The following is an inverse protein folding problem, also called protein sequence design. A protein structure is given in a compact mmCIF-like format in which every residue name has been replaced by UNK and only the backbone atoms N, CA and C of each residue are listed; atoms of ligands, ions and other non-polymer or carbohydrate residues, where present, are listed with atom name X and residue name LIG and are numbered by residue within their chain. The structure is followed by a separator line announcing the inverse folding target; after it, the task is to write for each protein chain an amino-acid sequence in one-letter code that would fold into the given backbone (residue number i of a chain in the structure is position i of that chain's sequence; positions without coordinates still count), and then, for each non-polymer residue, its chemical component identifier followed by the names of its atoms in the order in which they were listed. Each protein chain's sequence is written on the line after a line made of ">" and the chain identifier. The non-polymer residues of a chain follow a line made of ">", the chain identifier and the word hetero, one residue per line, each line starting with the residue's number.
data_IF_788758983866
#
_entry.id   IF_788758983866
#
_cell.length_a   1.000
_cell.length_b   1.000
_cell.length_c   1.000
_cell.angle_alpha   90.00
_cell.angle_beta   90.00
_cell.angle_gamma   90.00
#
_symmetry.space_group_name_H-M   'P 1'
#
loop_
_entity.id
_entity.type
_entity.pdbx_description
1 polymer ?
#
# COMPACT_ATOMS: atom_id res chain seq x y z
N UNK A 1 -16.71 17.81 -24.01
CA UNK A 1 -16.01 18.53 -24.77
C UNK A 1 -14.89 18.87 -23.94
N UNK A 2 -13.64 18.57 -23.47
CA UNK A 2 -12.58 18.80 -22.28
C UNK A 2 -11.55 18.79 -23.42
N UNK A 3 -11.34 20.45 -24.04
CA UNK A 3 -9.64 20.41 -24.81
C UNK A 3 -8.79 20.20 -23.96
N UNK A 4 -7.98 18.96 -24.24
CA UNK A 4 -6.55 18.54 -24.21
C UNK A 4 -5.79 19.78 -24.67
N UNK A 5 -5.10 20.18 -23.44
CA UNK A 5 -4.11 21.45 -23.87
C UNK A 5 -2.91 20.27 -24.27
N UNK A 6 -2.49 20.17 -25.80
CA UNK A 6 -1.15 19.56 -26.15
C UNK A 6 -0.85 20.89 -26.03
N UNK A 7 0.47 20.56 -24.89
CA UNK A 7 1.76 21.40 -24.59
C UNK A 7 2.18 21.00 -26.03
N UNK A 8 2.63 22.00 -27.23
CA UNK A 8 3.23 21.87 -28.62
C UNK A 8 4.99 22.30 -27.62
N UNK A 9 5.82 21.32 -27.33
CA UNK A 9 7.14 21.86 -27.70
C UNK A 9 7.78 22.52 -28.47
N UNK A 10 8.71 23.58 -28.59
CA UNK A 10 9.19 23.95 -29.27
C UNK A 10 9.87 23.59 -30.32
N UNK A 11 10.70 23.76 -31.25
CA UNK A 11 11.79 23.54 -32.32
C UNK A 11 12.97 23.79 -31.38
N UNK A 12 12.92 24.52 -30.59
CA UNK A 12 14.09 24.54 -29.83
C UNK A 12 14.89 23.61 -28.55
N UNK A 13 12.99 22.93 -28.03
CA UNK A 13 13.50 22.00 -27.24
C UNK A 13 13.30 20.62 -27.57
N UNK A 14 13.17 20.50 -28.89
CA UNK A 14 13.74 18.93 -29.45
C UNK A 14 15.01 19.40 -29.74
N UNK A 15 15.30 19.79 -30.15
CA UNK A 15 16.94 20.09 -30.36
C UNK A 15 18.10 19.73 -29.03
N UNK A 16 17.14 20.09 -28.19
CA UNK A 16 17.62 19.93 -26.92
C UNK A 16 18.00 18.88 -26.13
N UNK A 17 16.44 18.34 -26.22
CA UNK A 17 16.57 16.42 -25.89
C UNK A 17 17.31 15.87 -26.84
N UNK A 18 17.14 15.72 -27.79
CA UNK A 18 17.88 15.00 -28.91
C UNK A 18 19.62 15.07 -28.47
N UNK A 19 19.94 16.18 -28.12
CA UNK A 19 21.28 16.88 -27.73
C UNK A 19 21.65 15.96 -26.45
N UNK A 20 20.62 15.65 -25.45
CA UNK A 20 20.41 15.54 -24.26
C UNK A 20 20.73 13.94 -23.90
N UNK A 21 20.17 13.41 -25.54
CA UNK A 21 19.83 11.91 -25.58
C UNK A 21 21.54 11.29 -26.16
N UNK A 22 21.77 12.23 -26.88
CA UNK A 22 23.02 11.76 -27.68
C UNK A 22 24.19 11.91 -26.95
N UNK A 23 23.88 12.82 -25.94
CA UNK A 23 25.19 12.60 -24.65
C UNK A 23 25.55 11.53 -23.57
N UNK A 24 24.08 11.21 -23.41
CA UNK A 24 23.75 9.54 -22.60
C UNK A 24 24.04 8.33 -23.46
N UNK A 25 24.16 8.41 -24.59
CA UNK A 25 24.31 7.47 -25.64
C UNK A 25 26.16 7.24 -25.54
N UNK A 26 26.92 8.75 -25.86
CA UNK A 26 28.32 8.98 -25.76
C UNK A 26 28.09 8.69 -24.00
N UNK A 27 28.05 8.77 -23.13
CA UNK A 27 28.28 8.21 -21.85
C UNK A 27 28.41 6.70 -21.55
N UNK A 28 27.51 6.44 -21.70
CA UNK A 28 27.17 4.59 -21.76
C UNK A 28 28.14 4.48 -22.26
N UNK A 29 28.24 4.43 -24.20
CA UNK A 29 29.79 3.44 -24.44
C UNK A 29 31.10 4.28 -24.21
N UNK A 30 31.13 4.92 -23.20
CA UNK A 30 32.63 4.98 -22.60
C UNK A 30 32.30 4.63 -21.28
N UNK A 31 31.61 4.01 -20.15
CA UNK A 31 30.99 3.39 -19.59
C UNK A 31 31.24 2.11 -19.68
N UNK A 32 31.05 1.90 -20.33
CA UNK A 32 31.10 0.19 -21.15
C UNK A 32 32.18 -0.05 -21.40
N UNK A 33 33.03 0.67 -22.43
CA UNK A 33 34.59 0.60 -23.04
C UNK A 33 35.21 0.30 -21.02
N UNK A 34 35.10 1.44 -20.38
CA UNK A 34 36.03 0.98 -19.22
C UNK A 34 35.17 0.19 -18.27
N UNK A 35 34.14 -0.60 -18.61
CA UNK A 35 34.36 -2.10 -17.57
C UNK A 35 34.64 -2.91 -17.81
N UNK A 36 34.69 -2.87 -19.50
CA UNK A 36 35.52 -4.05 -20.25
C UNK A 36 37.30 -3.71 -20.06
N UNK A 37 37.36 -2.63 -19.58
CA UNK A 37 38.97 -2.25 -19.47
C UNK A 37 39.48 -2.23 -20.79
N UNK A 38 39.37 -1.71 -21.69
CA UNK A 38 39.97 -1.53 -22.97
C UNK A 38 39.83 0.42 -23.33
N UNK A 39 41.01 0.43 -24.03
CA UNK A 39 41.29 1.69 -24.46
C UNK A 39 40.61 2.05 -25.90
N UNK A 40 39.99 3.19 -25.83
CA UNK A 40 39.09 3.70 -27.29
C UNK A 40 40.16 3.34 -28.51
N UNK A 41 41.17 3.21 -28.96
CA UNK A 41 42.42 2.49 -29.64
C UNK A 41 41.55 0.61 -29.99
N UNK A 42 42.22 0.35 -28.66
CA UNK A 42 40.91 -0.97 -28.82
C UNK A 42 40.03 -1.51 -29.49
N UNK A 43 39.17 -0.24 -28.74
CA UNK A 43 37.40 -0.66 -29.56
C UNK A 43 36.95 0.25 -31.07
N UNK A 44 38.30 0.62 -31.50
CA UNK A 44 38.38 1.18 -32.78
C UNK A 44 38.72 -0.15 -33.43
N UNK A 45 39.47 -0.83 -33.10
CA UNK A 45 40.35 -2.04 -33.83
C UNK A 45 39.15 -3.09 -33.89
N UNK A 46 38.43 -2.99 -32.95
CA UNK A 46 37.45 -4.45 -32.69
C UNK A 46 36.18 -3.92 -33.39
N UNK A 47 35.49 -2.35 -33.30
CA UNK A 47 34.68 -2.03 -33.92
C UNK A 47 34.49 -1.48 -35.58
N UNK A 48 35.71 -1.56 -36.13
CA UNK A 48 36.45 -0.85 -37.33
C UNK A 48 35.96 0.38 -37.02
N UNK A 49 35.41 1.31 -36.65
CA UNK A 49 35.15 3.10 -36.15
C UNK A 49 36.43 3.15 -35.81
N UNK A 50 36.56 4.51 -36.55
CA UNK A 50 37.97 5.41 -36.09
C UNK A 50 37.91 5.88 -34.94
N UNK A 51 39.26 5.95 -34.10
CA UNK A 51 39.49 6.34 -33.21
C UNK A 51 38.93 7.96 -32.69
N UNK A 52 38.95 8.67 -33.62
CA UNK A 52 38.26 10.17 -33.76
C UNK A 52 37.09 10.01 -33.58
N UNK A 53 36.38 8.94 -34.22
CA UNK A 53 34.89 9.29 -34.30
C UNK A 53 34.34 8.75 -33.11
N UNK A 54 35.10 7.85 -32.18
CA UNK A 54 34.68 6.91 -30.85
C UNK A 54 34.46 8.28 -29.94
N UNK A 55 35.74 9.30 -30.20
CA UNK A 55 36.08 10.32 -29.04
C UNK A 55 34.74 11.81 -29.42
N UNK A 56 34.72 11.75 -30.48
CA UNK A 56 33.74 12.45 -30.64
C UNK A 56 32.02 11.50 -29.91
N UNK A 57 31.81 10.77 -30.16
CA UNK A 57 30.80 9.53 -29.88
C UNK A 57 30.68 9.72 -28.29
N UNK A 58 31.96 8.98 -27.68
CA UNK A 58 31.87 9.19 -26.43
C UNK A 58 31.63 10.93 -25.59
N UNK A 59 32.34 11.77 -26.29
CA UNK A 59 31.78 13.16 -26.10
C UNK A 59 30.75 13.57 -25.99
N UNK A 60 29.61 13.14 -26.36
CA UNK A 60 28.48 13.25 -26.68
C UNK A 60 28.50 14.23 -27.85
N UNK A 61 29.15 14.26 -28.99
CA UNK A 61 29.05 15.13 -30.03
C UNK A 61 28.94 14.26 -31.40
N UNK A 62 28.16 14.77 -31.69
CA UNK A 62 27.53 13.74 -33.46
C UNK A 62 26.86 12.74 -33.70
N UNK A 63 25.50 13.11 -34.49
CA UNK A 63 25.02 11.64 -34.52
C UNK A 63 25.29 10.35 -35.11
N UNK A 64 25.25 9.34 -34.22
CA UNK A 64 25.83 7.80 -34.89
C UNK A 64 24.83 6.79 -35.88
N UNK A 65 25.09 6.51 -36.84
CA UNK A 65 23.66 5.49 -37.21
C UNK A 65 24.04 4.68 -36.39
N UNK A 66 22.39 4.00 -36.48
CA UNK A 66 21.80 2.64 -35.47
C UNK A 66 22.95 1.81 -36.08
N UNK A 67 23.18 1.42 -37.07
CA UNK A 67 24.45 0.52 -37.85
C UNK A 67 25.58 0.54 -36.71
N UNK A 68 25.73 1.12 -36.88
CA UNK A 68 27.23 1.98 -36.55
C UNK A 68 27.40 1.66 -34.62
N UNK A 69 26.28 2.02 -34.00
CA UNK A 69 26.22 1.57 -32.96
C UNK A 69 26.37 0.44 -32.33
N UNK A 70 25.16 -0.18 -33.33
CA UNK A 70 24.69 -1.65 -33.08
C UNK A 70 26.12 -2.47 -33.26
N UNK A 71 26.92 -2.03 -34.32
CA UNK A 71 28.53 -2.74 -34.38
C UNK A 71 29.49 -1.82 -33.27
N UNK A 72 29.33 -1.06 -31.85
CA UNK A 72 29.96 -0.79 -31.36
C UNK A 72 29.42 -1.68 -30.05
N UNK A 73 28.60 -1.49 -29.79
CA UNK A 73 27.65 -2.43 -29.22
C UNK A 73 28.03 -3.66 -28.55
N UNK A 74 28.41 -4.71 -30.09
CA UNK A 74 28.59 -6.22 -30.18
C UNK A 74 30.13 -5.74 -29.92
N UNK A 75 30.66 -4.99 -29.67
CA UNK A 75 32.45 -5.05 -29.96
C UNK A 75 32.75 -4.82 -28.48
N UNK A 76 31.37 -4.02 -27.54
CA UNK A 76 31.53 -4.22 -25.76
C UNK A 76 30.76 -5.02 -25.33
N UNK A 77 30.23 -6.23 -26.10
CA UNK A 77 29.23 -7.44 -25.55
C UNK A 77 28.35 -6.89 -24.97
N UNK A 78 27.46 -5.78 -25.61
CA UNK A 78 26.28 -5.72 -25.29
C UNK A 78 25.67 -5.26 -26.38
N UNK A 79 24.27 -5.35 -26.08
CA UNK A 79 22.85 -5.35 -26.66
C UNK A 79 22.68 -3.81 -27.44
N UNK A 80 22.34 -3.26 -28.18
CA UNK A 80 22.33 -1.48 -28.59
C UNK A 80 20.86 -1.30 -27.40
N UNK A 81 19.77 -1.83 -27.20
CA UNK A 81 18.96 -0.58 -26.16
C UNK A 81 19.64 -0.54 -25.16
N UNK A 82 20.94 -1.39 -24.79
CA UNK A 82 21.46 -0.85 -23.53
C UNK A 82 22.20 0.21 -23.14
N UNK A 83 22.46 0.48 -24.55
CA UNK A 83 22.51 1.99 -24.68
C UNK A 83 21.97 2.97 -25.09
N UNK A 84 20.77 2.80 -25.71
CA UNK A 84 19.99 3.91 -25.65
C UNK A 84 18.79 3.44 -25.03
N UNK A 85 18.39 2.70 -24.24
CA UNK A 85 17.22 2.93 -23.23
C UNK A 85 16.91 3.56 -21.93
N UNK A 86 16.32 4.24 -21.60
CA UNK A 86 15.96 5.11 -20.85
C UNK A 86 16.49 5.60 -19.36
N UNK A 87 16.38 3.63 -18.76
CA UNK A 87 17.26 3.37 -17.35
C UNK A 87 18.74 2.94 -17.39
N UNK A 88 19.24 3.62 -16.53
CA UNK A 88 20.97 3.27 -16.50
C UNK A 88 20.64 1.67 -16.04
N UNK A 89 21.78 0.93 -16.92
CA UNK A 89 21.34 -0.39 -17.07
C UNK A 89 21.91 -0.97 -16.13
N UNK A 90 23.07 -0.14 -15.58
CA UNK A 90 23.90 -0.78 -14.17
C UNK A 90 23.55 -0.29 -12.89
N UNK A 91 22.58 1.06 -12.83
CA UNK A 91 22.10 1.41 -11.10
C UNK A 91 20.34 1.00 -11.58
N UNK A 92 19.80 0.91 -12.47
CA UNK A 92 18.36 0.36 -12.17
C UNK A 92 17.95 -0.66 -12.18
N UNK A 93 17.10 -0.56 -10.76
CA UNK A 93 16.41 -2.18 -10.17
C UNK A 93 15.19 -2.64 -11.40
N UNK A 94 15.19 -1.65 -12.30
CA UNK A 94 14.35 -2.54 -13.18
C UNK A 94 14.38 -3.43 -14.16
N UNK A 95 15.81 -3.71 -14.21
CA UNK A 95 16.74 -4.62 -15.31
C UNK A 95 16.59 -5.54 -14.04
N UNK A 96 16.96 -5.48 -12.80
CA UNK A 96 16.96 -6.86 -11.95
C UNK A 96 15.72 -7.08 -12.01
N UNK A 97 14.57 -6.78 -11.53
CA UNK A 97 13.29 -6.85 -11.57
C UNK A 97 13.04 -7.51 -12.89
N UNK A 98 13.06 -6.96 -14.37
CA UNK A 98 12.82 -7.75 -15.66
C UNK A 98 13.34 -8.97 -15.20
N UNK A 99 14.87 -9.16 -15.28
CA UNK A 99 15.63 -10.56 -15.51
C UNK A 99 14.70 -11.44 -14.09
N UNK A 100 14.66 -10.81 -12.76
CA UNK A 100 13.63 -12.29 -12.08
C UNK A 100 12.43 -12.78 -12.78
N UNK A 101 11.28 -11.37 -12.96
CA UNK A 101 10.44 -11.81 -13.71
C UNK A 101 10.37 -12.97 -14.55
N UNK A 102 11.37 -12.56 -15.62
CA UNK A 102 11.69 -13.55 -16.85
C UNK A 102 11.86 -15.40 -16.45
N UNK A 103 12.41 -15.21 -15.41
CA UNK A 103 12.67 -16.68 -14.60
C UNK A 103 11.77 -17.02 -13.71
N UNK A 104 10.72 -16.17 -13.01
CA UNK A 104 9.94 -16.22 -12.39
C UNK A 104 9.01 -17.35 -12.62
N UNK A 105 8.07 -18.15 -11.57
CA UNK A 105 7.30 -19.49 -12.18
C UNK A 105 5.78 -18.00 -12.82
N UNK A 106 4.59 -18.77 -13.27
CA UNK A 106 3.32 -18.47 -13.49
C UNK A 106 2.73 -18.18 -11.88
N UNK A 107 3.12 -18.24 -10.96
CA UNK A 107 2.23 -17.82 -9.98
C UNK A 107 3.24 -17.21 -9.04
N UNK A 108 4.70 -17.03 -9.53
CA UNK A 108 5.13 -15.80 -9.17
C UNK A 108 5.09 -14.46 -9.84
N UNK A 109 5.21 -14.65 -11.17
CA UNK A 109 4.62 -13.91 -11.99
C UNK A 109 3.45 -13.21 -11.16
N UNK A 110 2.25 -13.93 -11.10
CA UNK A 110 0.98 -13.16 -10.77
C UNK A 110 1.29 -12.72 -9.60
N UNK A 111 1.97 -13.38 -8.41
CA UNK A 111 1.60 -12.13 -7.36
C UNK A 111 2.62 -11.03 -7.48
N UNK A 112 3.62 -10.99 -8.18
CA UNK A 112 4.44 -9.58 -8.70
C UNK A 112 3.96 -8.75 -9.25
N UNK A 113 2.93 -9.49 -10.27
CA UNK A 113 2.14 -8.44 -10.61
C UNK A 113 0.82 -7.57 -9.65
N UNK A 114 0.50 -8.93 -8.65
CA UNK A 114 -0.77 -8.55 -7.90
C UNK A 114 -0.10 -7.40 -6.86
N UNK A 115 1.39 -7.50 -6.58
CA UNK A 115 2.08 -6.23 -5.73
C UNK A 115 1.95 -4.73 -6.19
N UNK A 116 2.62 -5.21 -7.19
CA UNK A 116 2.99 -4.31 -8.43
C UNK A 116 2.12 -3.03 -9.15
N UNK A 117 0.44 -3.49 -9.06
CA UNK A 117 -0.33 -2.94 -9.11
C UNK A 117 -0.66 -2.37 -8.51
N UNK A 118 -0.72 -0.66 -9.26
CA UNK A 118 -1.37 0.27 -8.44
C UNK A 118 -3.01 0.60 -8.18
N UNK A 119 -3.53 0.24 -9.16
CA UNK A 119 -4.95 0.38 -9.19
C UNK A 119 -5.52 -0.63 -8.65
N UNK A 120 -4.99 -2.10 -7.20
CA UNK A 120 -5.69 -3.00 -6.93
C UNK A 120 -5.62 -3.20 -5.59
N UNK A 121 -5.69 -1.35 -4.68
CA UNK A 121 -6.19 -1.30 -3.52
C UNK A 121 -7.59 -1.53 -3.52
N UNK A 122 -9.02 -1.69 -4.68
CA UNK A 122 -10.29 -1.67 -4.53
C UNK A 122 -10.45 -3.37 -4.18
N UNK A 123 -9.19 -4.02 -4.97
CA UNK A 123 -9.25 -5.51 -4.93
C UNK A 123 -8.56 -6.44 -4.34
N UNK A 124 -7.35 -5.43 -3.80
CA UNK A 124 -6.71 -6.13 -2.64
C UNK A 124 -7.89 -5.99 -0.98
N UNK A 125 -8.87 -4.90 -1.17
CA UNK A 125 -9.64 -4.66 -0.03
C UNK A 125 -11.25 -5.76 -0.48
N UNK A 126 -11.11 -5.96 -1.36
CA UNK A 126 -12.57 -6.35 -1.92
C UNK A 126 -12.81 -7.62 -1.02
N UNK A 127 -14.34 -7.09 -0.42
CA UNK A 127 -14.80 -8.41 0.22
C UNK A 127 -14.35 -8.03 1.83
N UNK A 128 -13.54 -7.62 2.21
CA UNK A 128 -13.18 -7.25 3.78
C UNK A 128 -13.65 -5.89 4.33
N UNK A 129 -14.77 -6.09 5.49
CA UNK A 129 -15.11 -4.77 5.59
C UNK A 129 -14.45 -4.55 7.16
N UNK A 130 -13.57 -3.66 7.59
CA UNK A 130 -13.24 -3.44 9.31
C UNK A 130 -13.91 -2.18 9.69
N UNK A 131 -14.64 -2.67 10.74
CA UNK A 131 -15.30 -1.66 11.64
C UNK A 131 -14.43 -1.08 12.60
N UNK A 132 -14.70 0.14 12.79
CA UNK A 132 -13.07 1.04 13.68
C UNK A 132 -14.20 1.60 14.27
N UNK A 133 -13.36 2.41 15.83
CA UNK A 133 -14.42 3.42 16.44
C UNK A 133 -13.84 3.22 17.75
N UNK A 134 -14.60 3.79 18.57
CA UNK A 134 -14.27 3.09 20.06
C UNK A 134 -14.94 1.96 20.82
N UNK A 135 -14.55 1.63 22.13
CA UNK A 135 -15.29 0.79 22.41
C UNK A 135 -17.34 1.27 22.70
N UNK A 136 -17.99 0.43 22.95
CA UNK A 136 -19.45 0.99 22.87
C UNK A 136 -20.07 1.79 21.76
N UNK A 137 -19.03 2.13 20.42
CA UNK A 137 -19.33 2.31 18.92
C UNK A 137 -20.78 1.29 18.31
N UNK A 138 -20.72 0.03 19.38
CA UNK A 138 -21.72 -0.94 18.71
C UNK A 138 -20.86 -1.96 17.18
N UNK A 139 -19.55 -2.15 17.28
CA UNK A 139 -18.63 -2.37 16.35
C UNK A 139 -19.31 -4.14 16.22
N UNK A 140 -18.98 -4.88 17.52
CA UNK A 140 -19.56 -6.24 17.83
C UNK A 140 -21.34 -6.60 17.52
N UNK A 141 -21.98 -5.58 17.53
CA UNK A 141 -23.19 -5.76 17.60
C UNK A 141 -23.97 -5.77 15.87
N UNK A 142 -23.59 -4.15 15.65
CA UNK A 142 -23.80 -4.00 14.34
C UNK A 142 -23.00 -4.90 13.35
N UNK A 143 -21.81 -5.28 13.51
CA UNK A 143 -21.21 -6.03 12.60
C UNK A 143 -21.67 -7.26 12.56
N UNK A 144 -21.77 -8.00 13.50
CA UNK A 144 -22.70 -9.36 14.01
C UNK A 144 -23.86 -9.60 12.79
N UNK A 145 -24.80 -8.46 13.12
CA UNK A 145 -25.92 -8.35 12.36
C UNK A 145 -25.82 -8.29 11.01
N UNK A 146 -25.15 -7.03 10.79
CA UNK A 146 -24.67 -6.45 8.67
C UNK A 146 -24.20 -7.82 8.26
N UNK A 147 -23.20 -8.25 9.17
CA UNK A 147 -22.27 -9.53 8.03
C UNK A 147 -23.65 -10.95 8.01
N UNK A 148 -24.50 -11.19 9.17
CA UNK A 148 -25.24 -12.21 8.94
C UNK A 148 -26.16 -11.71 7.56
N UNK A 149 -27.15 -10.20 7.54
CA UNK A 149 -27.89 -10.10 6.54
C UNK A 149 -27.35 -10.19 4.93
N UNK A 150 -25.89 -9.93 5.05
CA UNK A 150 -25.34 -9.62 3.76
C UNK A 150 -24.74 -11.36 3.70
N UNK A 151 -25.24 -12.15 4.49
CA UNK A 151 -24.36 -13.19 3.84
C UNK A 151 -23.04 -13.75 4.35
N UNK A 152 -22.61 -13.13 4.56
CA UNK A 152 -20.86 -12.98 5.01
C UNK A 152 -20.16 -13.54 6.41
N UNK A 153 -18.96 -13.45 6.80
CA UNK A 153 -18.59 -14.21 7.70
C UNK A 153 -18.50 -12.84 9.40
N UNK A 154 -18.78 -13.16 10.26
CA UNK A 154 -18.65 -11.78 11.21
C UNK A 154 -17.00 -12.48 12.13
N UNK A 155 -16.03 -11.79 12.20
CA UNK A 155 -14.85 -12.12 13.26
C UNK A 155 -14.53 -10.67 14.13
N UNK A 156 -14.30 -10.94 15.32
CA UNK A 156 -13.73 -9.88 16.20
C UNK A 156 -12.27 -10.29 16.64
N UNK A 157 -11.39 -9.33 16.24
CA UNK A 157 -9.80 -9.38 16.52
C UNK A 157 -9.23 -10.11 17.54
N UNK A 158 -10.00 -9.53 18.61
CA UNK A 158 -9.64 -9.77 19.93
C UNK A 158 -10.02 -11.44 20.14
N UNK A 159 -10.84 -12.03 19.61
CA UNK A 159 -11.55 -13.57 19.86
C UNK A 159 -10.14 -13.99 19.15
N UNK A 160 -9.88 -13.41 18.17
CA UNK A 160 -8.71 -14.39 17.35
C UNK A 160 -7.61 -14.57 17.79
N UNK A 161 -7.11 -13.08 18.72
CA UNK A 161 -5.72 -13.00 19.81
C UNK A 161 -6.14 -14.12 21.00
N UNK A 162 -7.39 -13.81 21.53
CA UNK A 162 -7.77 -14.76 22.71
C UNK A 162 -7.43 -16.38 22.42
N UNK A 163 -8.02 -16.74 21.21
CA UNK A 163 -7.96 -18.22 20.81
C UNK A 163 -6.50 -18.61 20.38
N UNK A 164 -6.03 -17.63 20.03
CA UNK A 164 -4.29 -18.04 19.75
C UNK A 164 -3.34 -18.35 21.06
N UNK A 165 -3.41 -17.23 21.49
CA UNK A 165 -3.02 -16.76 22.95
C UNK A 165 -3.56 -17.82 23.73
N UNK A 166 -4.35 -18.83 24.14
CA UNK A 166 -5.43 -20.09 24.65
C UNK A 166 -6.15 -18.98 26.04
N UNK A 167 -5.97 -17.62 26.27
CA UNK A 167 -6.00 -16.81 27.59
C UNK A 167 -6.56 -15.37 26.84
N UNK A 168 -7.86 -15.11 27.83
CA UNK A 168 -8.33 -13.71 27.86
C UNK A 168 -7.25 -12.32 27.43
N UNK A 169 -7.58 -11.20 26.48
CA UNK A 169 -6.93 -10.30 26.25
C UNK A 169 -6.31 -9.56 27.32
N UNK A 170 -6.67 -9.15 28.75
CA UNK A 170 -6.46 -8.69 29.74
C UNK A 170 -5.81 -9.65 30.23
N UNK A 171 -5.56 -11.05 30.15
CA UNK A 171 -4.42 -11.34 30.86
C UNK A 171 -3.22 -11.75 30.16
N UNK A 172 -3.52 -11.61 28.45
CA UNK A 172 -2.13 -11.61 27.45
C UNK A 172 -1.67 -10.09 28.05
N UNK A 173 -2.16 -8.49 27.67
CA UNK A 173 -1.72 -7.70 28.79
C UNK A 173 -1.12 -7.57 29.74
N UNK A 174 -1.76 -8.44 30.79
CA UNK A 174 -1.17 -8.46 32.17
C UNK A 174 -0.08 -9.08 32.41
N UNK A 175 0.49 -10.25 31.70
CA UNK A 175 1.88 -10.98 31.36
C UNK A 175 2.29 -10.71 30.55
N UNK A 176 2.28 -10.13 29.29
CA UNK A 176 3.04 -9.46 28.30
C UNK A 176 3.21 -8.07 27.65
N UNK A 177 2.17 -7.82 28.66
CA UNK A 177 2.37 -5.71 28.61
C UNK A 177 1.93 -5.55 27.37
N UNK A 178 1.29 -4.31 26.79
CA UNK A 178 1.24 -3.45 26.10
C UNK A 178 1.92 -3.59 24.57
N UNK A 179 2.75 -4.17 24.90
CA UNK A 179 3.82 -4.34 23.19
C UNK A 179 3.45 -6.08 22.94
N UNK A 180 3.31 -6.99 23.76
CA UNK A 180 2.98 -8.29 23.73
C UNK A 180 1.91 -8.33 22.76
N UNK A 181 0.59 -7.27 23.80
CA UNK A 181 -0.75 -7.40 22.73
C UNK A 181 -0.56 -6.54 21.66
N UNK A 182 -0.05 -5.90 21.40
CA UNK A 182 0.03 -4.98 19.60
C UNK A 182 0.74 -6.09 18.94
N UNK A 183 1.34 -7.15 19.32
CA UNK A 183 2.80 -7.63 18.28
C UNK A 183 1.61 -8.68 18.15
N UNK A 184 0.56 -10.08 19.16
CA UNK A 184 -0.40 -10.44 18.87
C UNK A 184 -1.57 -9.49 17.74
N UNK A 185 -1.70 -8.86 18.19
CA UNK A 185 -2.84 -7.53 17.66
C UNK A 185 -2.14 -7.88 16.14
N UNK A 186 -0.91 -6.98 15.61
CA UNK A 186 -0.90 -7.19 14.11
C UNK A 186 -0.73 -8.69 13.79
N UNK A 187 -0.19 -9.85 14.06
CA UNK A 187 -0.15 -10.97 14.02
C UNK A 187 -1.72 -11.58 13.64
N UNK A 188 -2.47 -11.87 14.27
CA UNK A 188 -3.61 -11.86 14.10
C UNK A 188 -4.64 -10.99 12.83
N UNK A 189 -4.26 -10.09 12.83
CA UNK A 189 -4.85 -8.77 11.74
C UNK A 189 -3.95 -9.52 10.40
N UNK A 190 -2.70 -9.63 10.18
CA UNK A 190 -2.20 -10.60 8.87
C UNK A 190 -2.60 -11.86 8.85
N UNK A 191 -3.14 -12.36 9.64
CA UNK A 191 -3.47 -13.88 9.48
C UNK A 191 -4.41 -14.11 8.89
N UNK A 192 -5.60 -13.03 9.87
CA UNK A 192 -6.88 -13.29 9.12
C UNK A 192 -7.27 -12.71 8.31
N UNK A 193 -6.60 -11.54 7.49
CA UNK A 193 -6.23 -11.05 6.26
C UNK A 193 -5.86 -12.49 4.50
N UNK A 194 -4.88 -12.69 5.31
CA UNK A 194 -4.61 -13.91 4.37
C UNK A 194 -5.14 -14.83 4.24
N UNK A 195 -6.34 -15.40 5.13
CA UNK A 195 -7.22 -16.69 4.89
C UNK A 195 -8.34 -16.45 4.90
N UNK A 196 -9.05 -15.21 4.78
CA UNK A 196 -10.44 -14.62 4.48
C UNK A 196 -10.50 -13.85 3.27
N UNK A 197 -11.28 -14.18 2.22
CA UNK A 197 -11.61 -13.41 0.58
C UNK A 197 -12.52 -12.21 1.39
N UNK A 198 -13.82 -13.01 2.17
CA UNK A 198 -14.71 -11.94 2.85
C UNK A 198 -14.72 -12.47 4.01
N UNK A 199 -15.05 -10.97 4.80
CA UNK A 199 -15.80 -11.00 5.84
C UNK A 199 -15.98 -9.75 6.55
N UNK A 200 -16.71 -9.11 7.63
CA UNK A 200 -16.80 -8.41 8.37
C UNK A 200 -15.95 -8.56 9.48
N UNK A 201 -14.87 -7.45 9.86
CA UNK A 201 -13.97 -7.81 11.05
C UNK A 201 -14.23 -6.46 11.56
N UNK A 202 -14.35 -6.78 13.07
CA UNK A 202 -14.26 -5.78 14.13
C UNK A 202 -13.08 -6.06 15.17
N UNK A 203 -12.32 -4.52 15.22
CA UNK A 203 -11.37 -4.55 15.80
C UNK A 203 -10.93 -3.18 17.02
N UNK A 204 -10.14 -3.61 17.69
CA UNK A 204 -10.27 -2.76 19.37
C UNK A 204 -10.01 -1.34 18.48
N UNK A 205 -10.78 -0.30 19.81
CA UNK A 205 -10.42 0.67 19.30
C UNK A 205 -8.97 1.37 19.27
N UNK A 206 -8.04 0.81 20.04
CA UNK A 206 -6.85 1.43 20.29
C UNK A 206 -5.84 0.89 19.20
N UNK A 207 -6.23 0.24 18.01
CA UNK A 207 -5.71 0.05 16.57
C UNK A 207 -5.40 1.02 15.95
N UNK A 208 -6.10 2.11 15.82
CA UNK A 208 -5.46 3.14 14.92
C UNK A 208 -4.25 4.32 15.65
N UNK A 209 -3.95 4.01 16.85
CA UNK A 209 -3.08 4.23 17.70
C UNK A 209 -1.68 3.85 17.45
N UNK A 210 -2.00 2.70 16.61
CA UNK A 210 -0.53 1.63 16.28
C UNK A 210 -0.42 1.82 14.67
N UNK A 211 0.50 2.87 14.13
CA UNK A 211 0.37 3.30 12.83
C UNK A 211 1.06 2.33 11.80
N UNK A 212 1.79 1.32 12.08
CA UNK A 212 2.26 -0.03 11.58
C UNK A 212 0.95 -0.85 11.09
N UNK A 213 0.40 -1.31 12.53
CA UNK A 213 -1.11 -2.27 12.28
C UNK A 213 -2.42 -1.44 11.45
N UNK A 214 -2.24 0.12 11.64
CA UNK A 214 -3.63 0.27 10.89
C UNK A 214 -3.49 0.58 9.44
N UNK A 215 -1.96 1.44 9.52
CA UNK A 215 -1.73 1.20 8.08
C UNK A 215 -1.66 0.10 6.96
N UNK A 216 -1.43 -1.14 7.64
CA UNK A 216 -1.97 -2.83 7.09
C UNK A 216 -3.50 -2.60 6.86
N UNK A 217 -4.02 -2.74 8.23
CA UNK A 217 -5.59 -2.54 8.21
C UNK A 217 -6.72 -1.83 6.99
N UNK A 218 -5.53 -0.56 6.94
CA UNK A 218 -6.57 0.36 5.42
C UNK A 218 -5.70 0.00 4.41
N UNK A 219 -5.03 -0.94 3.95
CA UNK A 219 -4.20 -1.19 2.64
C UNK A 219 -4.86 -2.57 2.71
N UNK A 220 -5.64 -3.48 3.53
CA UNK A 220 -6.17 -4.51 2.86
C UNK A 220 -7.75 -4.79 3.28
N UNK A 221 -8.15 -3.96 4.29
CA UNK A 221 -9.76 -3.81 4.34
C UNK A 221 -10.37 -2.55 3.83
N UNK A 222 -11.61 -2.66 3.59
CA UNK A 222 -12.79 -1.31 3.46
C UNK A 222 -12.96 -0.68 5.15
N UNK A 223 -12.62 0.54 5.42
CA UNK A 223 -12.69 0.94 7.05
C UNK A 223 -14.38 1.80 6.73
N UNK A 224 -14.69 1.21 8.01
CA UNK A 224 -15.62 2.22 8.37
C UNK A 224 -15.91 2.27 9.74
N UNK A 225 -15.97 3.61 9.85
CA UNK A 225 -15.52 4.56 11.11
C UNK A 225 -17.49 4.27 11.34
N UNK A 226 -17.61 3.85 13.01
CA UNK A 226 -18.78 3.62 13.68
C UNK A 226 -18.34 5.50 14.59
N UNK A 227 -19.16 5.94 14.86
CA UNK A 227 -19.21 7.43 15.13
C UNK A 227 -20.47 7.02 16.43
N UNK A 228 -20.43 7.34 17.78
CA UNK A 228 -21.22 7.55 18.88
C UNK A 228 -21.04 9.04 19.43
N UNK A 229 -22.23 9.60 19.60
CA UNK A 229 -21.51 10.56 20.88
C UNK A 229 -20.90 10.53 22.01
N UNK A 230 -20.22 10.74 23.09
CA UNK A 230 -19.31 10.48 24.07
C UNK A 230 -20.31 9.97 25.23
N UNK A 231 -22.00 10.65 25.59
CA UNK A 231 -22.91 10.04 26.23
C UNK A 231 -23.30 8.56 26.06
N UNK A 232 -23.22 8.19 24.74
CA UNK A 232 -24.03 7.54 24.35
C UNK A 232 -22.60 6.06 24.28
N UNK A 233 -21.54 6.71 23.67
CA UNK A 233 -20.40 5.48 24.32
C UNK A 233 -20.45 4.84 25.96
N UNK A 234 -20.26 5.83 26.75
CA UNK A 234 -20.60 5.81 28.01
C UNK A 234 -21.50 4.91 28.67
N UNK A 235 -22.71 5.38 28.51
CA UNK A 235 -24.13 4.67 28.78
C UNK A 235 -24.18 2.97 27.83
N UNK A 236 -23.78 3.04 26.61
CA UNK A 236 -23.38 1.54 26.64
C UNK A 236 -22.41 0.39 26.91
N UNK A 237 -21.37 1.09 27.37
CA UNK A 237 -20.33 0.12 28.21
C UNK A 237 -20.50 0.44 29.48
N UNK A 238 -21.31 1.04 30.36
CA UNK A 238 -21.73 0.92 31.38
C UNK A 238 -23.19 -0.20 31.57
N UNK A 239 -23.82 -0.73 30.22
CA UNK A 239 -24.96 -1.17 29.93
C UNK A 239 -24.19 -2.78 29.51
N UNK A 240 -22.99 -3.34 29.06
CA UNK A 240 -22.09 -4.08 29.36
C UNK A 240 -21.61 -4.70 30.50
N UNK A 241 -21.89 -3.83 31.85
CA UNK A 241 -20.78 -4.67 32.92
C UNK A 241 -19.26 -3.80 33.34
N UNK A 242 -18.86 -3.17 31.83
CA UNK A 242 -17.68 -2.90 31.98
C UNK A 242 -17.15 -1.34 32.78
N UNK A 243 -16.95 -1.82 34.29
CA UNK A 243 -16.71 -0.60 34.87
C UNK A 243 -15.65 -0.09 34.80
N UNK A 244 -14.42 -0.36 33.89
CA UNK A 244 -13.14 0.30 33.89
C UNK A 244 -12.93 1.91 33.39
N UNK A 245 -14.00 2.13 32.54
CA UNK A 245 -13.66 3.79 32.23
C UNK A 245 -14.16 4.67 33.29
N UNK A 246 -14.83 4.09 34.32
CA UNK A 246 -15.92 4.52 35.47
C UNK A 246 -15.65 4.36 36.55
N UNK A 247 -14.59 3.29 37.14
CA UNK A 247 -14.41 2.74 38.50
C UNK A 247 -13.54 4.04 39.56
N UNK A 248 -14.27 4.46 39.90
CA UNK A 248 -13.33 5.84 41.68
C UNK A 248 -13.38 7.28 40.44
N UNK A 249 -13.58 7.35 38.85
CA UNK A 249 -13.48 8.74 38.90
C UNK A 249 -14.49 9.69 38.30
N UNK A 250 -14.59 10.86 38.57
CA UNK A 250 -15.57 11.49 38.19
C UNK A 250 -15.63 12.72 37.21
N UNK A 251 -13.85 12.16 36.33
CA UNK A 251 -13.16 12.67 35.28
C UNK A 251 -13.02 11.56 34.24
N UNK A 252 -13.92 10.59 34.26
CA UNK A 252 -14.08 9.50 33.06
C UNK A 252 -14.76 10.23 32.07
N UNK A 253 -15.47 10.89 31.72
CA UNK A 253 -16.52 11.41 30.60
C UNK A 253 -15.53 12.71 29.81
N UNK A 254 -14.16 13.52 31.03
CA UNK A 254 -13.72 14.64 30.35
C UNK A 254 -12.05 13.26 29.46
N UNK A 255 -11.81 12.39 30.19
CA UNK A 255 -10.84 11.28 29.94
C UNK A 255 -11.10 10.50 28.20
N UNK A 256 -12.53 10.44 28.37
CA UNK A 256 -13.13 9.55 27.24
C UNK A 256 -13.03 11.06 25.90
N UNK A 257 -13.89 11.55 26.42
CA UNK A 257 -13.87 12.78 25.40
C UNK A 257 -12.59 13.46 24.90
N UNK A 258 -10.80 13.37 25.73
CA UNK A 258 -9.95 13.53 25.34
C UNK A 258 -9.27 12.58 24.30
N UNK A 259 -9.59 11.42 24.52
CA UNK A 259 -9.23 9.74 23.71
C UNK A 259 -9.92 9.69 22.57
N UNK A 260 -11.21 10.40 22.50
CA UNK A 260 -12.19 11.02 21.41
C UNK A 260 -11.08 11.92 20.55
N UNK A 261 -10.79 13.24 21.32
CA UNK A 261 -10.28 14.17 20.30
C UNK A 261 -9.15 13.69 19.57
N UNK A 262 -8.57 13.12 20.49
CA UNK A 262 -7.09 12.66 19.87
C UNK A 262 -7.03 11.42 18.84
N UNK A 263 -8.03 10.68 18.80
CA UNK A 263 -8.35 9.79 17.58
C UNK A 263 -8.98 9.97 16.88
N UNK A 264 -9.93 11.14 16.21
CA UNK A 264 -10.52 11.81 15.55
C UNK A 264 -10.18 11.67 14.31
N UNK A 265 -9.16 12.33 14.00
CA UNK A 265 -8.23 12.36 12.81
C UNK A 265 -7.58 11.18 12.25
N UNK A 266 -7.77 9.71 13.23
CA UNK A 266 -6.95 8.95 12.82
C UNK A 266 -8.15 8.43 12.07
N UNK A 267 -9.02 8.23 13.49
CA UNK A 267 -10.66 7.47 12.66
C UNK A 267 -11.41 7.87 11.40
N UNK A 268 -10.98 9.14 11.10
CA UNK A 268 -11.35 9.98 10.19
C UNK A 268 -10.66 9.36 8.42
N UNK A 269 -9.63 8.64 8.78
CA UNK A 269 -9.11 8.16 7.44
C UNK A 269 -9.80 6.89 7.18
N UNK A 270 -10.69 6.29 8.12
CA UNK A 270 -11.91 5.45 7.04
C UNK A 270 -12.28 5.75 5.99
N UNK A 271 -12.92 5.32 5.21
CA UNK A 271 -13.59 5.24 3.68
C UNK A 271 -14.81 6.00 4.06
N UNK A 272 -15.40 4.83 5.22
CA UNK A 272 -16.92 5.33 5.61
C UNK A 272 -17.05 5.67 7.36
N UNK A 273 -18.11 6.61 7.06
CA UNK A 273 -18.17 6.68 8.30
C UNK A 273 -20.08 7.22 8.92
N UNK A 274 -19.94 6.13 9.46
CA UNK A 274 -21.45 5.80 10.39
C UNK A 274 -22.20 6.43 11.54
N UNK A 275 -22.93 7.41 11.47
CA UNK A 275 -23.70 7.70 12.87
C UNK A 275 -24.15 7.31 13.53
N UNK A 276 -24.13 6.42 14.59
CA UNK A 276 -24.73 5.64 15.34
C UNK A 276 -26.08 6.19 16.68
N UNK A 277 -25.67 7.70 16.84
CA UNK A 277 -26.27 8.36 17.51
C UNK A 277 -27.73 8.70 17.52
N UNK A 278 -28.25 8.44 18.82
CA UNK A 278 -29.67 8.57 18.73
C UNK A 278 -30.35 7.69 17.59
N UNK A 279 -29.78 6.48 17.45
CA UNK A 279 -30.70 5.86 16.60
C UNK A 279 -30.43 4.36 17.40
N UNK A 280 -31.22 3.48 16.91
CA UNK A 280 -31.61 2.04 17.62
C UNK A 280 -30.43 1.39 16.69
N UNK A 281 -30.55 0.17 17.31
CA UNK A 281 -29.67 -0.84 16.73
C UNK A 281 -29.96 -1.33 15.20
N UNK A 282 -31.66 -1.28 15.06
CA UNK A 282 -32.19 -1.42 13.43
C UNK A 282 -32.06 -0.56 12.23
N UNK A 283 -31.61 0.69 12.52
CA UNK A 283 -31.19 1.99 11.87
C UNK A 283 -29.56 2.04 11.91
N UNK A 284 -29.54 1.85 12.99
CA UNK A 284 -27.91 1.81 12.68
C UNK A 284 -26.85 0.41 11.36
N UNK A 285 -27.80 -0.73 11.85
CA UNK A 285 -27.48 -1.84 11.29
C UNK A 285 -27.89 -1.44 9.49
N UNK A 286 -28.71 -0.73 9.55
CA UNK A 286 -28.88 -0.61 8.26
C UNK A 286 -28.20 0.46 7.31
N UNK A 287 -27.79 1.37 8.24
CA UNK A 287 -26.95 2.74 8.01
C UNK A 287 -25.75 1.51 7.20
N UNK A 288 -24.65 0.96 8.30
CA UNK A 288 -24.03 0.20 7.95
C UNK A 288 -24.05 -0.79 6.64
N UNK A 289 -25.12 -1.43 6.27
CA UNK A 289 -25.48 -2.35 5.08
C UNK A 289 -25.45 -1.50 4.06
N UNK A 290 -26.02 -0.19 4.22
CA UNK A 290 -25.87 1.22 3.23
C UNK A 290 -24.92 1.71 2.90
N UNK A 291 -24.26 1.94 3.64
CA UNK A 291 -22.47 2.13 3.30
C UNK A 291 -22.09 1.11 2.97
N UNK A 292 -21.66 -0.16 3.18
CA UNK A 292 -21.19 -1.36 2.57
C UNK A 292 -21.12 -0.91 1.19
N UNK A 293 -22.81 -1.15 0.74
CA UNK A 293 -23.11 -1.23 -0.99
C UNK A 293 -22.85 0.09 -1.46
N UNK A 294 -23.02 1.26 -0.77
CA UNK A 294 -23.24 2.79 -1.67
C UNK A 294 -21.48 2.57 -2.45
N UNK A 295 -20.73 2.35 -1.54
CA UNK A 295 -19.50 2.10 -1.91
C UNK A 295 -18.45 1.14 -2.25
N UNK A 296 -19.77 0.04 -2.82
CA UNK A 296 -19.13 -1.40 -3.40
C UNK A 296 -18.11 -2.20 -2.31
N UNK A 297 -17.83 -2.04 -1.06
CA UNK A 297 -16.76 -2.47 -0.21
C UNK A 297 -17.30 -4.31 -0.05
N UNK A 298 -17.51 -4.91 -0.47
CA UNK A 298 -18.53 -6.34 -0.72
C UNK A 298 -19.11 -6.49 -2.70
N UNK A 299 -18.49 -7.51 -3.17
CA UNK A 299 -19.22 -7.82 -4.22
C UNK A 299 -20.33 -8.64 -3.65
N UNK A 300 -21.33 -7.82 -3.38
CA UNK A 300 -22.80 -8.54 -3.34
C UNK A 300 -23.74 -8.65 -4.76
#
# INVERSE_FOLDING_TARGET
>A
MLKQASAATGPDDEDSETGEFIAMVGERVRMARNRKGISRRQLSELSGVSQRYLAQLEGGDGNVSIALLRKIARSLDFEIEWLVGRDDPWTSDAITLMRLFRQATRDQRARVMEILDPNDTGTRRSGRVALIGLRGAGKSTLGRLAARDLGVAFVELNQVIEEVAGMPVDEVIALYGQEGYRRLEKQALVNLVATHEQLVLAVAGGIVSEPDTYNYLLRHCHTIWLKAQPEEHMNRVRGQGDERPMAGNPAAMDELKSILTSREALYAKAEAMVDTSRKDVDESRLAVIEAIRDNAFLPL
#
